data_IF_416866973539
#
_entry.id   IF_416866973539
#
_cell.length_a   1.000
_cell.length_b   1.000
_cell.length_c   1.000
_cell.angle_alpha   90.00
_cell.angle_beta   90.00
_cell.angle_gamma   90.00
#
_symmetry.space_group_name_H-M   'P 1'
#
loop_
_entity.id
_entity.type
_entity.pdbx_description
1 polymer ?
#
# COMPACT_ATOMS: atom_id res chain seq x y z
N UNK A 1 -44.17 7.80 -34.64
CA UNK A 1 -43.31 6.48 -34.35
C UNK A 1 -41.84 7.54 -34.00
N UNK A 2 -41.72 8.78 -33.63
CA UNK A 2 -40.94 9.47 -32.99
C UNK A 2 -40.84 9.34 -31.62
N UNK A 3 -41.92 9.58 -30.33
CA UNK A 3 -41.81 9.50 -29.72
C UNK A 3 -41.43 8.16 -28.60
N UNK A 4 -42.15 7.21 -29.86
CA UNK A 4 -41.38 5.77 -29.00
C UNK A 4 -39.83 5.72 -28.78
N UNK A 5 -39.16 6.68 -30.01
CA UNK A 5 -37.79 6.48 -30.50
C UNK A 5 -36.75 7.57 -29.01
N UNK A 6 -38.47 8.28 -28.80
CA UNK A 6 -37.26 9.40 -27.82
C UNK A 6 -37.47 8.96 -26.87
N UNK A 7 -38.57 8.63 -26.37
CA UNK A 7 -38.66 7.64 -25.21
C UNK A 7 -37.36 6.44 -24.67
N UNK A 8 -37.14 5.86 -25.87
CA UNK A 8 -36.08 4.29 -25.94
C UNK A 8 -34.65 5.41 -25.37
N UNK A 9 -34.13 6.30 -26.21
CA UNK A 9 -33.28 7.31 -26.13
C UNK A 9 -32.72 7.91 -24.65
N UNK A 10 -33.77 8.20 -24.06
CA UNK A 10 -34.28 8.85 -22.87
C UNK A 10 -33.95 7.88 -21.67
N UNK A 11 -34.45 6.58 -22.04
CA UNK A 11 -33.87 5.59 -21.07
C UNK A 11 -32.46 4.84 -21.22
N UNK A 12 -31.69 5.20 -22.17
CA UNK A 12 -30.35 4.71 -22.58
C UNK A 12 -29.45 5.56 -21.80
N UNK A 13 -30.06 6.95 -22.25
CA UNK A 13 -29.27 8.04 -21.61
C UNK A 13 -29.09 7.93 -19.78
N UNK A 14 -30.41 7.58 -19.01
CA UNK A 14 -30.91 7.70 -17.79
C UNK A 14 -29.85 6.29 -17.54
N UNK A 15 -29.65 4.83 -17.92
CA UNK A 15 -28.77 4.04 -17.70
C UNK A 15 -28.00 4.15 -17.81
N UNK A 16 -27.26 4.90 -18.96
CA UNK A 16 -25.43 5.29 -18.68
C UNK A 16 -25.52 6.12 -17.86
N UNK A 17 -26.25 6.78 -17.25
CA UNK A 17 -25.91 8.02 -16.51
C UNK A 17 -25.56 7.20 -15.02
N UNK A 18 -27.05 5.98 -14.63
CA UNK A 18 -26.83 5.67 -13.54
C UNK A 18 -25.46 4.87 -13.04
N UNK A 19 -24.88 4.19 -14.42
CA UNK A 19 -23.73 3.14 -14.62
C UNK A 19 -22.61 4.57 -14.34
N UNK A 20 -22.39 5.48 -14.89
CA UNK A 20 -21.66 6.38 -14.38
C UNK A 20 -21.54 6.71 -13.18
N UNK A 21 -22.55 7.51 -12.42
CA UNK A 21 -22.65 7.42 -11.31
C UNK A 21 -22.07 6.06 -10.13
N UNK A 22 -22.90 5.22 -10.56
CA UNK A 22 -22.39 3.98 -10.06
C UNK A 22 -20.99 3.76 -9.87
N UNK A 23 -19.90 3.79 -11.22
CA UNK A 23 -19.10 3.33 -11.04
C UNK A 23 -18.12 4.66 -10.42
N UNK A 24 -18.50 5.73 -10.39
CA UNK A 24 -17.38 6.47 -9.78
C UNK A 24 -18.01 6.73 -7.86
N UNK A 25 -18.95 6.70 -7.71
CA UNK A 25 -19.58 5.94 -6.19
C UNK A 25 -18.60 5.08 -5.60
N UNK A 26 -18.62 3.53 -6.01
CA UNK A 26 -18.15 2.76 -5.87
C UNK A 26 -16.28 2.47 -6.00
N UNK A 27 -16.29 3.33 -6.40
CA UNK A 27 -14.69 3.81 -6.84
C UNK A 27 -14.11 2.67 -7.07
N UNK A 28 -14.77 1.86 -8.04
CA UNK A 28 -14.50 0.80 -8.71
C UNK A 28 -13.24 0.74 -9.54
N UNK A 29 -12.43 -0.17 -9.25
CA UNK A 29 -11.03 -0.47 -9.83
C UNK A 29 -11.01 -1.26 -10.62
N UNK A 30 -11.26 -1.91 -11.93
CA UNK A 30 -11.14 -2.73 -12.73
C UNK A 30 -9.77 -3.38 -12.66
N UNK A 31 -8.75 -2.70 -12.58
CA UNK A 31 -7.53 -3.42 -12.20
C UNK A 31 -7.49 -4.31 -11.33
N UNK A 32 -7.71 -4.44 -10.03
CA UNK A 32 -7.82 -5.25 -8.99
C UNK A 32 -8.95 -6.58 -9.51
N UNK A 33 -10.29 -6.18 -10.30
CA UNK A 33 -10.50 -7.57 -10.43
C UNK A 33 -10.63 -7.95 -11.90
N UNK A 34 -9.32 -7.50 -12.46
CA UNK A 34 -8.94 -8.21 -13.77
C UNK A 34 -7.80 -9.59 -13.73
N UNK A 35 -7.34 -9.03 -12.28
CA UNK A 35 -6.42 -10.44 -11.81
C UNK A 35 -6.27 -10.34 -10.40
N UNK A 36 -7.46 -11.07 -9.67
CA UNK A 36 -7.90 -10.49 -8.10
C UNK A 36 -6.32 -11.39 -7.29
N UNK A 37 -6.49 -12.70 -7.86
CA UNK A 37 -5.37 -13.85 -7.29
C UNK A 37 -4.22 -13.31 -7.54
N UNK A 38 -3.58 -12.75 -8.33
CA UNK A 38 -2.02 -11.89 -8.29
C UNK A 38 -2.11 -11.57 -6.84
N UNK A 39 -0.45 -12.02 -6.02
CA UNK A 39 0.08 -11.79 -4.93
C UNK A 39 0.43 -10.22 -4.97
N UNK A 40 0.09 -9.42 -6.31
CA UNK A 40 0.30 -7.57 -5.58
C UNK A 40 -0.61 -7.46 -6.25
N UNK A 41 -1.60 -7.55 -6.88
CA UNK A 41 -2.92 -7.08 -6.56
C UNK A 41 -3.77 -5.85 -5.36
N UNK A 42 -3.91 -5.19 -5.97
CA UNK A 42 -4.63 -4.12 -5.32
C UNK A 42 -3.70 -3.46 -4.12
N UNK A 43 -2.58 -3.75 -3.88
CA UNK A 43 -1.52 -3.42 -3.29
C UNK A 43 -1.04 -1.92 -3.16
N UNK A 44 -1.22 -1.14 -4.05
CA UNK A 44 -0.91 -0.01 -3.79
C UNK A 44 -1.98 1.14 -3.94
N UNK A 45 -3.34 -0.04 -4.22
CA UNK A 45 -4.84 0.77 -3.07
C UNK A 45 -4.97 0.65 -2.16
N UNK A 46 -4.34 -0.98 -1.37
CA UNK A 46 -4.98 -1.21 -0.05
C UNK A 46 -3.60 -1.02 1.01
N UNK A 47 -2.57 -0.15 0.78
CA UNK A 47 -1.26 0.17 1.83
C UNK A 47 -0.99 1.19 0.83
N UNK A 48 -0.53 2.32 1.94
CA UNK A 48 0.81 3.56 1.70
C UNK A 48 1.81 2.52 0.82
N UNK A 49 2.57 4.01 -0.19
CA UNK A 49 4.09 3.70 -0.89
C UNK A 49 4.85 3.07 0.38
N UNK A 50 4.84 4.08 1.57
CA UNK A 50 5.20 3.60 2.12
C UNK A 50 5.58 2.18 3.09
N UNK A 51 4.51 1.17 3.15
CA UNK A 51 4.31 0.59 4.34
C UNK A 51 4.53 -0.91 2.62
N UNK A 52 4.27 -0.92 1.49
CA UNK A 52 4.16 -1.41 0.29
C UNK A 52 5.85 -1.47 0.06
N UNK A 53 6.92 -0.10 0.13
CA UNK A 53 8.58 -0.45 0.04
C UNK A 53 8.84 -1.24 1.37
N UNK A 54 8.52 -0.78 2.37
CA UNK A 54 8.85 -1.62 3.54
C UNK A 54 9.09 -3.10 3.25
N UNK A 55 7.99 -4.06 2.57
CA UNK A 55 7.27 -4.72 2.17
C UNK A 55 9.03 -5.74 1.64
N UNK A 56 9.01 -4.92 0.00
CA UNK A 56 9.62 -5.02 -0.97
C UNK A 56 11.40 -4.83 -0.66
N UNK A 57 11.78 -4.40 0.58
CA UNK A 57 12.95 -4.03 1.36
C UNK A 57 13.16 -5.46 2.48
N UNK A 58 12.44 -5.82 3.28
CA UNK A 58 12.58 -6.81 4.08
C UNK A 58 13.02 -8.05 3.34
N UNK A 59 12.07 -8.38 1.82
CA UNK A 59 12.08 -9.52 1.11
C UNK A 59 13.32 -9.34 0.15
N UNK A 60 13.53 -8.57 -0.34
CA UNK A 60 15.02 -8.42 -1.07
C UNK A 60 16.05 -8.77 0.02
N UNK A 61 16.30 -8.56 0.99
CA UNK A 61 16.87 -8.68 2.36
C UNK A 61 16.99 -10.46 2.90
N UNK A 62 16.07 -10.70 2.41
CA UNK A 62 15.27 -12.44 3.28
C UNK A 62 15.45 -12.15 4.57
N UNK A 63 14.38 -10.87 5.38
CA UNK A 63 14.75 -10.61 6.78
C UNK A 63 13.97 -11.64 7.36
N UNK A 64 14.10 -12.32 8.66
CA UNK A 64 13.11 -12.64 8.92
C UNK A 64 12.51 -11.97 10.24
N UNK A 65 13.14 -11.04 10.66
CA UNK A 65 12.33 -10.15 11.72
C UNK A 65 12.95 -8.86 11.20
N UNK A 66 12.41 -7.82 11.82
CA UNK A 66 12.96 -6.16 11.93
C UNK A 66 12.42 -5.58 12.77
N UNK A 67 12.76 -4.80 13.31
CA UNK A 67 12.58 -2.94 14.06
C UNK A 67 11.91 -1.67 13.29
N UNK A 68 11.47 -1.12 14.13
CA UNK A 68 10.85 0.29 13.89
C UNK A 68 11.86 1.75 14.89
N UNK A 69 11.67 2.27 13.85
CA UNK A 69 12.74 3.74 14.80
C UNK A 69 11.54 4.00 15.57
N UNK A 70 11.58 5.01 16.66
CA UNK A 70 10.07 5.43 17.62
C UNK A 70 9.87 6.56 17.16
N UNK A 71 10.10 6.99 15.88
CA UNK A 71 9.52 8.31 14.65
C UNK A 71 8.05 7.69 14.35
N UNK A 72 8.81 5.85 13.51
CA UNK A 72 8.09 5.16 12.46
C UNK A 72 7.15 4.29 13.60
N UNK A 73 7.10 4.46 14.75
CA UNK A 73 6.26 3.11 15.90
C UNK A 73 5.49 4.56 16.50
N UNK A 74 5.82 5.78 16.36
CA UNK A 74 4.50 7.10 16.90
C UNK A 74 3.62 6.89 15.59
N UNK A 75 3.82 6.82 14.55
CA UNK A 75 3.21 6.64 12.79
C UNK A 75 1.93 5.58 13.63
N UNK A 76 0.68 5.87 13.72
CA UNK A 76 -0.09 4.77 14.38
C UNK A 76 -0.78 3.95 12.95
N UNK A 77 -0.55 4.28 11.98
CA UNK A 77 -0.81 4.04 10.51
C UNK A 77 0.43 3.22 9.78
N UNK A 78 1.57 3.53 9.79
CA UNK A 78 2.63 2.91 9.64
C UNK A 78 2.74 1.55 10.23
N UNK A 79 2.63 1.89 11.40
CA UNK A 79 3.06 1.17 12.78
C UNK A 79 2.59 -0.98 12.24
N UNK A 80 0.69 -0.28 12.20
CA UNK A 80 -0.19 -0.99 12.44
C UNK A 80 -0.25 -2.25 10.70
N UNK A 81 0.13 -1.33 9.82
CA UNK A 81 -0.10 -1.47 8.65
C UNK A 81 0.76 -2.53 8.18
N UNK A 82 2.73 -2.19 8.60
CA UNK A 82 3.98 -2.46 9.05
C UNK A 82 3.50 -4.01 9.73
N UNK A 83 3.10 -4.51 10.85
CA UNK A 83 2.52 -5.61 11.34
C UNK A 83 1.98 -6.27 10.57
N UNK A 84 1.04 -5.92 9.49
CA UNK A 84 -0.17 -7.07 8.92
C UNK A 84 0.12 -7.27 7.79
N UNK A 85 0.97 -6.44 7.11
CA UNK A 85 1.33 -6.45 5.43
C UNK A 85 3.07 -6.77 5.43
N UNK A 86 3.59 -6.68 6.48
CA UNK A 86 4.98 -7.75 6.47
C UNK A 86 5.00 -8.96 6.74
N UNK A 87 3.84 -9.27 7.45
CA UNK A 87 4.00 -11.12 7.86
C UNK A 87 4.15 -12.05 6.74
N UNK A 88 4.55 -13.09 6.80
CA UNK A 88 5.30 -13.52 8.16
C UNK A 88 6.89 -12.93 8.47
N UNK A 89 7.26 -11.96 7.79
CA UNK A 89 8.23 -11.09 8.97
C UNK A 89 7.83 -10.42 9.18
N UNK A 90 8.11 -10.56 11.28
CA UNK A 90 7.67 -10.06 11.97
C UNK A 90 8.53 -8.83 12.69
N UNK A 91 7.86 -7.73 13.47
CA UNK A 91 8.42 -6.85 14.25
C UNK A 91 9.36 -7.33 15.80
N UNK A 92 10.32 -7.19 15.76
CA UNK A 92 11.38 -7.61 17.40
C UNK A 92 12.14 -6.63 17.47
N UNK A 93 11.73 -6.41 18.83
CA UNK A 93 12.53 -4.89 19.13
C UNK A 93 14.13 -5.35 19.63
N UNK A 94 14.36 -6.55 19.56
CA UNK A 94 15.56 -7.07 19.02
C UNK A 94 16.53 -7.43 18.18
N UNK A 95 15.56 -6.75 17.17
CA UNK A 95 16.16 -7.51 15.75
C UNK A 95 16.88 -6.24 15.38
N UNK A 96 18.48 -6.28 14.70
CA UNK A 96 19.69 -5.69 14.34
C UNK A 96 19.11 -5.02 13.15
N UNK A 97 17.91 -5.42 12.01
CA UNK A 97 17.44 -4.67 10.98
C UNK A 97 16.46 -3.75 11.54
N UNK A 98 16.95 -2.67 11.67
CA UNK A 98 15.74 -1.07 11.97
C UNK A 98 15.59 -0.50 10.49
N UNK A 99 14.09 -0.05 10.41
CA UNK A 99 13.79 0.85 9.52
C UNK A 99 13.72 2.30 10.47
N UNK A 100 14.28 3.24 9.56
CA UNK A 100 14.46 4.75 9.61
C UNK A 100 13.52 5.66 8.98
N UNK A 101 12.96 6.85 8.77
CA UNK A 101 12.20 7.35 7.66
C UNK A 101 13.35 7.97 7.21
N UNK A 102 13.25 8.50 5.64
CA UNK A 102 14.03 8.85 5.26
C UNK A 102 14.41 10.51 5.43
N UNK A 103 14.16 11.34 6.40
CA UNK A 103 14.73 12.18 7.04
C UNK A 103 15.07 12.31 8.27
N UNK A 104 15.07 10.85 8.77
CA UNK A 104 15.39 10.27 10.09
C UNK A 104 17.05 10.43 10.57
N UNK A 105 17.40 11.25 11.48
CA UNK A 105 19.51 10.95 11.37
C UNK A 105 19.09 9.46 12.51
N UNK A 106 20.21 8.84 11.58
CA UNK A 106 20.83 7.43 12.14
C UNK A 106 21.80 7.65 13.41
N UNK A 107 21.91 6.90 14.46
CA UNK A 107 22.64 6.72 15.46
C UNK A 107 24.16 6.47 14.35
N UNK A 108 25.38 6.80 14.93
CA UNK A 108 26.40 6.45 14.02
C UNK A 108 26.88 5.00 14.40
N UNK A 109 26.37 4.06 14.85
CA UNK A 109 26.13 2.93 15.10
C UNK A 109 25.92 2.16 14.72
N UNK A 110 24.78 2.53 13.81
CA UNK A 110 24.13 2.07 12.71
C UNK A 110 24.61 2.17 11.41
N UNK A 111 25.09 0.62 10.63
CA UNK A 111 25.15 0.88 8.96
C UNK A 111 24.11 0.76 8.00
N UNK A 112 23.83 1.80 7.68
CA UNK A 112 22.80 1.71 6.22
C UNK A 112 23.12 0.61 5.30
N UNK A 113 21.97 -0.06 4.89
CA UNK A 113 21.82 -0.90 4.16
C UNK A 113 21.32 -1.00 2.97
N UNK A 114 20.52 -0.13 2.92
CA UNK A 114 19.35 0.00 2.09
C UNK A 114 18.41 1.54 1.96
N UNK A 115 18.66 2.46 1.26
CA UNK A 115 17.95 3.70 0.95
C UNK A 115 17.13 3.66 -0.14
N UNK A 116 15.88 3.18 0.42
CA UNK A 116 14.48 3.49 0.00
C UNK A 116 13.80 4.82 -0.70
N UNK A 117 12.96 5.01 -0.89
CA UNK A 117 12.52 6.69 -1.18
C UNK A 117 11.85 6.69 -0.01
N UNK A 118 10.80 6.12 0.72
CA UNK A 118 10.34 6.59 2.21
C UNK A 118 11.42 6.14 2.99
N UNK A 119 12.41 5.31 3.18
CA UNK A 119 12.86 4.37 4.31
C UNK A 119 14.20 4.34 3.81
N UNK A 120 14.87 4.15 4.87
CA UNK A 120 15.92 3.23 5.36
C UNK A 120 15.90 2.25 5.99
N UNK A 121 16.40 0.97 5.32
CA UNK A 121 16.90 -0.20 5.86
C UNK A 121 18.52 0.15 6.63
N UNK A 122 18.77 -0.05 8.05
CA UNK A 122 19.99 -0.02 8.65
C UNK A 122 19.98 -1.39 9.18
N UNK A 123 21.22 -1.45 9.92
CA UNK A 123 21.81 -2.74 10.40
C UNK A 123 22.24 -1.73 11.83
N UNK A 124 21.41 -2.35 13.26
CA UNK A 124 21.80 -1.60 14.47
C UNK A 124 22.15 -3.31 14.90
#
# INVERSE_FOLDING_TARGET
MTAKKTKILFLIICTLQLFYLFNFRSGFRYEIIRNPFNENSGISYAVSSKVAESRNILKKYKATHFNLSEKLKNDAYFYQRSLEFNYPIRINQSSKLVFFSINEDISEKCKIIKTGKYLKLTQC
#
